data_IF_360925039609
#
_entry.id   IF_360925039609
#
_cell.length_a   1.000
_cell.length_b   1.000
_cell.length_c   1.000
_cell.angle_alpha   90.00
_cell.angle_beta   90.00
_cell.angle_gamma   90.00
#
_symmetry.space_group_name_H-M   'P 1'
#
loop_
_entity.id
_entity.type
_entity.pdbx_description
1 polymer ?
#
# COMPACT_ATOMS: atom_id res chain seq x y z
N UNK A 1 -31.49 -5.45 -11.97
CA UNK A 1 -30.33 -6.66 -11.51
C UNK A 1 -29.52 -5.39 -10.50
N UNK A 2 -29.27 -5.49 -9.46
CA UNK A 2 -28.32 -4.89 -8.17
C UNK A 2 -26.83 -5.64 -8.21
N UNK A 3 -25.94 -4.44 -9.01
CA UNK A 3 -24.52 -5.11 -8.95
C UNK A 3 -24.23 -5.49 -7.85
N UNK A 4 -24.02 -6.63 -7.39
CA UNK A 4 -23.29 -7.72 -6.21
C UNK A 4 -21.66 -6.60 -6.15
N UNK A 5 -22.04 -5.50 -5.28
CA UNK A 5 -21.28 -4.83 -5.13
C UNK A 5 -19.64 -6.00 -3.97
N UNK A 6 -18.49 -6.14 -4.79
CA UNK A 6 -17.20 -6.87 -4.05
C UNK A 6 -17.17 -6.05 -2.72
N UNK A 7 -17.09 -6.31 -1.94
CA UNK A 7 -16.47 -6.31 -0.52
C UNK A 7 -15.38 -6.85 0.37
N UNK A 8 -14.56 -5.34 0.38
CA UNK A 8 -13.25 -5.24 1.10
C UNK A 8 -12.42 -6.85 1.68
N UNK A 9 -11.68 -7.05 1.52
CA UNK A 9 -11.62 -8.29 2.67
C UNK A 9 -10.75 -7.93 4.11
N UNK A 10 -10.59 -6.66 4.21
CA UNK A 10 -9.56 -6.69 5.89
C UNK A 10 -10.97 -6.02 6.80
N UNK A 11 -12.30 -5.30 6.47
CA UNK A 11 -13.18 -4.77 7.07
C UNK A 11 -14.75 -4.50 6.47
N UNK A 12 -14.88 -5.58 5.07
CA UNK A 12 -16.16 -5.60 4.71
C UNK A 12 -16.20 -4.20 3.89
N UNK A 13 -15.76 -3.28 4.39
CA UNK A 13 -16.19 -2.02 3.54
C UNK A 13 -15.89 -1.76 1.88
N UNK A 14 -16.33 -1.22 0.99
CA UNK A 14 -16.50 -0.90 -0.14
C UNK A 14 -15.48 -0.82 -0.70
N UNK A 15 -14.58 -1.11 -1.62
CA UNK A 15 -13.38 -0.79 -2.07
C UNK A 15 -13.80 0.12 -3.17
N UNK A 16 -14.27 0.79 -3.18
CA UNK A 16 -14.84 2.69 -3.81
C UNK A 16 -14.08 3.82 -3.55
N UNK A 17 -13.45 3.98 -4.32
CA UNK A 17 -12.54 5.49 -4.08
C UNK A 17 -13.41 6.91 -5.18
N UNK A 18 -13.41 7.51 -4.30
CA UNK A 18 -13.88 8.92 -5.09
C UNK A 18 -12.50 9.41 -5.51
N UNK A 19 -11.96 10.45 -6.81
CA UNK A 19 -11.04 11.27 -7.14
C UNK A 19 -11.38 12.56 -7.84
N UNK A 20 -10.54 13.24 -7.18
CA UNK A 20 -10.59 14.94 -7.63
C UNK A 20 -9.28 15.20 -7.73
N UNK A 21 -9.52 16.71 -8.61
CA UNK A 21 -7.93 17.47 -8.30
C UNK A 21 -7.82 18.51 -8.02
N UNK A 22 -7.11 19.40 -7.27
CA UNK A 22 -6.73 20.12 -6.54
C UNK A 22 -5.60 20.86 -6.67
N UNK A 23 -5.40 22.60 -6.83
CA UNK A 23 -3.86 22.91 -6.83
C UNK A 23 -3.44 23.14 -5.40
N UNK A 24 -2.29 22.93 -5.23
CA UNK A 24 -1.89 23.38 -4.41
C UNK A 24 -0.76 24.28 -4.41
N UNK A 25 -0.73 25.21 -3.87
CA UNK A 25 0.24 26.11 -3.61
C UNK A 25 1.51 25.88 -2.51
N UNK A 26 2.50 25.19 -2.62
CA UNK A 26 3.22 24.78 -1.65
C UNK A 26 4.01 26.10 -0.94
N UNK A 27 4.10 27.47 -1.07
CA UNK A 27 4.35 29.13 -0.63
C UNK A 27 5.86 28.93 -0.61
N UNK A 28 6.31 27.82 -0.26
CA UNK A 28 8.08 27.80 0.11
C UNK A 28 9.27 28.18 -0.74
N UNK A 29 9.03 28.32 -2.28
CA UNK A 29 9.70 28.67 -3.06
C UNK A 29 8.53 29.12 -4.10
N UNK A 30 8.86 30.71 -4.10
CA UNK A 30 8.53 31.59 -5.52
C UNK A 30 8.57 30.53 -7.08
N UNK A 31 9.86 29.82 -7.10
CA UNK A 31 10.55 29.31 -8.15
C UNK A 31 9.99 27.70 -7.89
N UNK A 32 9.69 26.85 -6.53
CA UNK A 32 9.28 25.50 -6.37
C UNK A 32 7.75 25.17 -7.78
N UNK A 33 8.02 23.73 -7.97
CA UNK A 33 7.18 23.25 -8.99
C UNK A 33 5.63 23.81 -8.34
N UNK A 34 4.85 24.31 -8.59
CA UNK A 34 3.64 24.55 -8.50
C UNK A 34 2.81 23.29 -9.51
N UNK A 35 1.61 22.60 -8.53
CA UNK A 35 1.11 21.74 -9.58
C UNK A 35 0.17 21.55 -9.13
N UNK A 36 -0.77 20.28 -9.87
CA UNK A 36 -2.08 20.12 -9.96
C UNK A 36 -1.44 18.54 -9.30
N UNK A 37 -2.74 18.36 -7.92
CA UNK A 37 -2.24 17.08 -7.91
C UNK A 37 -3.76 16.20 -7.83
N UNK A 38 -3.30 15.08 -7.68
CA UNK A 38 -4.80 14.10 -7.74
C UNK A 38 -5.10 13.35 -6.80
N UNK A 39 -6.23 13.77 -5.97
CA UNK A 39 -6.53 13.27 -4.55
C UNK A 39 -7.52 12.10 -4.93
N UNK A 40 -7.08 10.92 -4.36
CA UNK A 40 -7.95 10.06 -4.12
C UNK A 40 -8.33 9.56 -2.62
N UNK A 41 -9.90 9.12 -2.82
CA UNK A 41 -9.74 9.41 -0.98
C UNK A 41 -10.76 7.95 -1.07
N UNK A 42 -11.04 7.10 -0.09
CA UNK A 42 -12.14 6.23 0.32
C UNK A 42 -12.93 6.76 1.37
N UNK A 43 -14.08 6.95 0.68
CA UNK A 43 -15.17 7.53 1.96
C UNK A 43 -15.39 6.62 2.88
N UNK A 44 -15.71 5.48 2.50
CA UNK A 44 -16.23 4.30 3.98
C UNK A 44 -14.85 4.74 4.94
N UNK A 45 -13.72 3.96 4.33
CA UNK A 45 -12.35 4.08 5.78
C UNK A 45 -11.79 5.40 5.68
N UNK A 46 -12.05 6.55 4.79
CA UNK A 46 -11.42 7.91 4.91
C UNK A 46 -10.11 7.79 4.83
N UNK A 47 -9.42 7.37 4.28
CA UNK A 47 -8.11 6.73 3.69
C UNK A 47 -8.33 8.08 2.27
N UNK A 48 -6.61 8.89 2.73
CA UNK A 48 -6.62 10.21 1.66
C UNK A 48 -5.26 9.83 0.94
N UNK A 49 -4.82 9.47 -0.78
CA UNK A 49 -3.47 9.29 -1.26
C UNK A 49 -3.68 10.32 -2.40
N UNK A 50 -2.47 10.43 -2.75
CA UNK A 50 -2.12 11.75 -3.39
C UNK A 50 -0.99 11.40 -4.39
N UNK A 51 -1.12 11.85 -5.61
CA UNK A 51 -0.60 11.69 -7.14
C UNK A 51 0.14 12.65 -7.58
N UNK A 52 1.15 13.10 -8.69
CA UNK A 52 1.46 14.14 -8.95
C UNK A 52 2.83 14.52 -8.00
N UNK A 53 3.14 15.80 -8.15
CA UNK A 53 2.49 17.16 -9.40
C UNK A 53 2.56 16.45 -10.50
N UNK A 54 1.40 17.35 -11.11
CA UNK A 54 1.15 17.80 -12.51
C UNK A 54 0.59 18.81 -13.09
N UNK A 55 0.54 19.33 -14.36
CA UNK A 55 -0.36 20.85 -14.74
C UNK A 55 -1.32 20.15 -15.46
N UNK A 56 -2.14 19.53 -14.89
CA UNK A 56 -3.66 19.43 -14.96
C UNK A 56 -4.39 20.22 -15.07
N UNK A 57 -4.75 20.98 -14.31
CA UNK A 57 -6.10 22.19 -14.31
C UNK A 57 -5.94 23.17 -15.35
N UNK A 58 -4.62 23.46 -16.23
CA UNK A 58 -4.03 24.26 -17.05
C UNK A 58 -4.15 23.86 -18.31
N UNK A 59 -4.51 22.19 -18.54
CA UNK A 59 -5.13 21.38 -19.44
C UNK A 59 -5.78 22.30 -20.66
N UNK A 60 -6.02 22.19 -21.85
CA UNK A 60 -7.07 23.09 -22.47
C UNK A 60 -8.33 21.97 -22.91
N UNK A 61 -8.02 21.15 -22.50
CA UNK A 61 -9.13 19.84 -23.41
C UNK A 61 -9.36 18.65 -21.94
N UNK A 62 -10.70 17.97 -22.06
CA UNK A 62 -10.92 17.44 -20.88
C UNK A 62 -10.02 15.85 -21.09
N UNK A 63 -9.70 15.53 -22.50
CA UNK A 63 -8.98 14.14 -23.11
C UNK A 63 -7.86 14.62 -22.38
N UNK A 64 -7.04 15.83 -22.24
CA UNK A 64 -6.07 16.14 -21.86
C UNK A 64 -5.78 16.10 -20.60
N UNK A 65 -6.77 16.49 -19.77
CA UNK A 65 -6.43 16.27 -18.56
C UNK A 65 -6.54 15.07 -17.87
N UNK A 66 -7.47 14.27 -18.46
CA UNK A 66 -7.75 12.57 -18.14
C UNK A 66 -6.52 12.33 -18.51
N UNK A 67 -5.80 12.27 -19.66
CA UNK A 67 -4.82 11.81 -20.05
C UNK A 67 -3.56 12.11 -19.14
N UNK A 68 -3.59 13.13 -18.36
CA UNK A 68 -2.33 13.64 -17.20
C UNK A 68 -2.61 12.87 -15.98
N UNK A 69 -4.73 12.62 -15.42
CA UNK A 69 -4.73 11.95 -14.30
C UNK A 69 -4.45 10.42 -14.30
N UNK A 70 -4.43 10.19 -15.38
CA UNK A 70 -3.97 8.38 -15.21
C UNK A 70 -2.88 8.00 -14.68
N UNK A 71 -1.38 8.43 -15.54
CA UNK A 71 -0.35 8.16 -14.35
C UNK A 71 0.14 8.82 -13.12
N UNK A 72 -0.73 9.94 -12.53
CA UNK A 72 -1.06 10.27 -11.33
C UNK A 72 -1.95 9.38 -10.11
N UNK A 73 -3.02 9.07 -11.16
CA UNK A 73 -4.20 7.90 -10.41
C UNK A 73 -3.56 6.70 -10.02
N UNK A 74 -2.66 6.23 -10.91
CA UNK A 74 -2.46 4.79 -10.93
C UNK A 74 -1.14 5.24 -9.76
N UNK A 75 -0.41 5.52 -10.14
CA UNK A 75 0.54 5.89 -9.34
C UNK A 75 0.21 5.60 -7.85
N UNK A 76 -0.85 6.65 -7.28
CA UNK A 76 -1.66 6.41 -5.83
C UNK A 76 -1.52 5.01 -5.57
N UNK A 77 -1.92 4.14 -6.29
CA UNK A 77 -2.04 2.74 -5.84
C UNK A 77 -1.25 1.39 -6.35
N UNK A 78 -0.04 2.17 -7.36
CA UNK A 78 1.05 1.91 -7.69
C UNK A 78 2.04 1.66 -6.17
N UNK A 79 2.09 3.09 -5.34
CA UNK A 79 3.06 3.55 -4.65
C UNK A 79 3.18 2.76 -3.55
N UNK A 80 4.34 1.81 -2.92
CA UNK A 80 4.71 1.27 -2.11
C UNK A 80 4.94 1.28 -0.62
N UNK A 81 4.42 2.81 -0.19
CA UNK A 81 4.83 3.26 0.69
C UNK A 81 3.73 2.98 1.72
N UNK A 82 2.62 2.37 0.94
CA UNK A 82 1.48 1.93 2.26
C UNK A 82 0.81 1.07 1.14
N UNK A 83 0.34 -0.34 1.96
CA UNK A 83 -0.40 -1.34 1.83
C UNK A 83 -1.91 -0.77 1.37
N UNK A 84 -2.01 -0.54 -0.07
CA UNK A 84 -3.21 0.36 -0.70
C UNK A 84 -3.77 -0.78 -1.29
N UNK A 85 -4.75 -1.57 -0.78
CA UNK A 85 -6.15 -1.93 -1.87
C UNK A 85 -6.65 -1.46 -3.42
N UNK A 86 -6.30 -2.25 -3.91
CA UNK A 86 -5.91 -1.23 -5.78
C UNK A 86 -7.94 -1.67 -5.65
N UNK A 87 -8.29 0.19 -6.20
CA UNK A 87 -9.81 -0.06 -6.29
C UNK A 87 -10.23 -0.71 -6.57
N UNK A 88 -11.58 -1.21 -6.41
CA UNK A 88 -12.33 -1.66 -7.01
C UNK A 88 -13.54 -1.14 -8.11
N UNK A 89 -13.97 0.03 -8.02
CA UNK A 89 -14.22 1.04 -8.52
C UNK A 89 -13.74 2.40 -8.19
N UNK A 90 -14.14 3.56 -9.01
CA UNK A 90 -13.73 4.51 -8.64
C UNK A 90 -14.64 6.11 -9.56
N UNK A 91 -14.80 6.75 -8.80
CA UNK A 91 -15.93 8.24 -9.01
C UNK A 91 -15.43 9.47 -8.95
N UNK A 92 -15.36 10.38 -10.11
CA UNK A 92 -15.15 11.60 -9.85
C UNK A 92 -15.84 12.52 -9.92
N UNK A 93 -15.84 14.18 -9.75
CA UNK A 93 -17.16 15.06 -9.60
C UNK A 93 -17.83 15.57 -10.63
N UNK A 94 -16.81 15.25 -11.72
CA UNK A 94 -17.00 15.86 -13.11
C UNK A 94 -17.65 14.70 -13.95
N UNK A 95 -18.67 14.91 -14.39
CA UNK A 95 -19.11 13.52 -15.49
C UNK A 95 -18.29 13.59 -16.66
N UNK A 96 -18.31 14.45 -17.47
CA UNK A 96 -17.34 14.78 -18.41
C UNK A 96 -15.95 13.68 -18.69
N UNK A 97 -15.25 14.51 -17.52
CA UNK A 97 -13.63 14.02 -17.20
C UNK A 97 -14.16 12.55 -16.79
N UNK A 98 -15.08 11.96 -16.47
CA UNK A 98 -15.37 10.57 -15.74
C UNK A 98 -16.04 9.88 -16.64
N UNK A 99 -16.34 10.24 -18.13
CA UNK A 99 -16.42 9.67 -19.40
C UNK A 99 -14.97 9.58 -20.03
N UNK A 100 -14.54 10.93 -19.89
CA UNK A 100 -13.49 10.72 -20.91
C UNK A 100 -12.13 10.07 -20.12
N UNK A 101 -11.91 9.90 -19.13
CA UNK A 101 -11.25 9.09 -17.87
C UNK A 101 -11.01 7.35 -18.37
N UNK A 102 -12.73 7.47 -18.61
CA UNK A 102 -13.29 5.64 -18.86
C UNK A 102 -12.58 5.08 -20.17
N UNK A 103 -12.46 5.90 -21.16
CA UNK A 103 -12.28 5.79 -22.38
C UNK A 103 -10.50 5.84 -22.37
N UNK A 104 -9.68 6.64 -21.92
CA UNK A 104 -8.39 6.98 -21.70
C UNK A 104 -7.93 5.67 -21.13
N UNK A 105 -8.58 5.19 -19.12
CA UNK A 105 -7.87 3.83 -19.08
C UNK A 105 -8.01 3.06 -19.30
N UNK A 106 -9.13 2.20 -20.36
CA UNK A 106 -8.97 1.34 -21.41
C UNK A 106 -7.85 1.31 -22.53
N UNK A 107 -7.90 2.54 -23.08
CA UNK A 107 -6.74 2.63 -24.27
C UNK A 107 -5.36 2.59 -23.49
N UNK A 108 -5.31 2.59 -22.12
CA UNK A 108 -4.35 2.76 -21.46
C UNK A 108 -3.85 0.59 -20.76
N UNK A 109 -4.90 0.20 -21.29
CA UNK A 109 -5.25 -1.37 -20.85
C UNK A 109 -5.71 -1.76 -19.65
N UNK A 110 -5.72 -0.94 -18.92
CA UNK A 110 -6.29 -0.83 -17.35
C UNK A 110 -7.44 -1.82 -17.45
N UNK A 111 -8.15 -2.30 -16.31
CA UNK A 111 -8.88 -3.75 -16.57
C UNK A 111 -10.49 -2.95 -16.21
N UNK A 112 -11.24 -3.36 -17.50
CA UNK A 112 -12.65 -3.08 -17.63
C UNK A 112 -13.00 -2.62 -16.71
N UNK A 113 -13.49 -3.54 -15.46
CA UNK A 113 -14.34 -2.94 -14.28
C UNK A 113 -13.86 -1.53 -13.86
N UNK A 114 -12.36 -0.98 -13.93
CA UNK A 114 -12.19 0.12 -13.47
C UNK A 114 -12.05 1.37 -14.61
N UNK A 115 -12.12 1.12 -16.18
CA UNK A 115 -12.96 2.10 -17.06
C UNK A 115 -13.86 2.24 -16.95
N UNK A 116 -14.87 1.72 -15.91
CA UNK A 116 -16.43 2.18 -15.60
C UNK A 116 -16.05 3.72 -14.34
N UNK A 117 -15.38 4.37 -14.68
CA UNK A 117 -15.66 5.64 -13.73
C UNK A 117 -16.80 6.36 -13.77
N UNK A 118 -17.75 5.91 -12.48
CA UNK A 118 -18.74 7.34 -11.98
C UNK A 118 -18.72 8.35 -11.84
N UNK A 119 -19.92 9.16 -11.33
CA UNK A 119 -20.01 10.43 -11.11
C UNK A 119 -20.36 10.48 -9.49
N UNK A 120 -19.43 11.05 -8.90
CA UNK A 120 -20.14 11.05 -7.27
C UNK A 120 -21.15 11.50 -7.31
N UNK A 121 -22.01 10.82 -6.39
CA UNK A 121 -22.80 10.91 -4.95
C UNK A 121 -22.95 12.56 -4.58
N UNK A 122 -23.98 13.35 -4.45
CA UNK A 122 -24.37 14.01 -3.58
C UNK A 122 -23.14 14.18 -2.27
N UNK A 123 -23.13 13.05 -1.70
CA UNK A 123 -22.92 12.58 -0.05
C UNK A 123 -21.31 12.22 -0.60
N UNK A 124 -20.84 11.90 -1.61
CA UNK A 124 -19.74 11.43 -1.39
C UNK A 124 -18.74 12.64 -2.24
N UNK A 125 -19.53 13.64 -2.96
CA UNK A 125 -19.01 15.11 -3.09
C UNK A 125 -18.64 16.05 -2.52
N UNK A 126 -19.45 15.91 -1.09
CA UNK A 126 -19.09 16.85 0.44
C UNK A 126 -18.51 16.34 0.92
N UNK A 127 -18.29 14.49 0.87
CA UNK A 127 -17.15 14.29 1.37
C UNK A 127 -15.90 14.33 0.99
N UNK A 128 -15.56 14.32 -0.57
CA UNK A 128 -14.52 15.12 -1.02
C UNK A 128 -13.95 16.64 -1.05
N UNK A 129 -14.67 17.32 -0.68
CA UNK A 129 -14.72 18.59 -0.68
C UNK A 129 -13.98 19.08 0.83
N UNK A 130 -14.76 18.27 1.90
CA UNK A 130 -14.31 18.02 3.41
C UNK A 130 -12.64 17.50 3.68
N UNK A 131 -12.39 16.55 2.31
CA UNK A 131 -11.29 16.13 2.43
C UNK A 131 -10.23 16.59 2.07
N UNK A 132 -10.64 17.73 0.57
CA UNK A 132 -9.47 18.66 0.37
C UNK A 132 -9.47 19.82 1.35
N UNK A 133 -10.04 19.86 1.72
CA UNK A 133 -9.81 20.86 3.27
C UNK A 133 -9.15 20.58 3.95
N UNK A 134 -8.92 19.41 4.43
CA UNK A 134 -8.16 19.10 5.17
C UNK A 134 -6.87 18.41 5.17
N UNK A 135 -6.46 18.71 3.77
CA UNK A 135 -5.03 18.08 3.32
C UNK A 135 -4.57 19.29 3.35
N UNK A 136 -4.43 20.46 3.52
CA UNK A 136 -3.35 21.49 4.33
C UNK A 136 -3.00 21.09 5.42
N UNK A 137 -4.21 21.20 6.19
CA UNK A 137 -3.79 20.92 7.84
C UNK A 137 -2.84 19.43 7.80
N UNK A 138 -3.81 18.38 7.06
CA UNK A 138 -2.49 17.17 7.25
C UNK A 138 -1.07 17.42 6.59
N UNK A 139 -1.11 18.17 5.44
CA UNK A 139 0.57 18.43 5.26
C UNK A 139 1.27 19.44 6.64
N UNK A 140 0.33 20.14 6.68
CA UNK A 140 1.13 21.27 7.64
C UNK A 140 2.06 20.51 9.17
N UNK A 141 0.31 19.78 9.51
CA UNK A 141 1.22 18.65 10.37
C UNK A 141 2.24 18.01 10.56
N UNK A 142 1.94 17.17 9.05
CA UNK A 142 2.97 16.60 8.77
C UNK A 142 4.44 17.03 8.62
N UNK A 143 4.60 18.15 7.95
CA UNK A 143 5.86 19.23 7.28
C UNK A 143 6.28 19.78 8.86
N UNK A 144 5.11 20.32 9.50
CA UNK A 144 5.32 20.67 11.05
C UNK A 144 5.82 19.81 12.22
N UNK A 145 5.56 18.68 11.92
CA UNK A 145 6.05 17.45 12.81
C UNK A 145 7.14 17.60 12.67
N UNK A 146 8.32 18.06 11.68
CA UNK A 146 9.71 17.58 11.37
C UNK A 146 10.66 18.46 12.13
N UNK A 147 9.79 19.35 12.66
CA UNK A 147 10.11 20.73 13.34
C UNK A 147 10.54 20.00 15.18
N UNK A 148 9.94 19.05 15.76
CA UNK A 148 10.01 18.60 17.34
C UNK A 148 9.95 17.12 16.61
N UNK A 149 10.64 16.41 15.99
CA UNK A 149 11.13 14.97 16.33
C UNK A 149 11.50 14.74 17.47
N UNK A 150 11.19 14.09 18.51
CA UNK A 150 11.52 13.16 19.23
C UNK A 150 12.63 12.96 18.90
N UNK A 151 13.64 12.58 19.78
CA UNK A 151 14.70 11.35 19.49
C UNK A 151 14.00 9.94 19.68
N UNK A 152 14.35 8.65 18.87
CA UNK A 152 13.86 8.18 18.33
C UNK A 152 14.83 6.80 20.08
N UNK A 153 14.04 6.03 20.56
CA UNK A 153 14.71 5.60 21.47
C UNK A 153 15.60 4.24 21.17
N UNK A 154 16.41 4.32 21.68
CA UNK A 154 17.37 2.58 21.29
C UNK A 154 16.46 2.12 21.55
N UNK A 155 16.21 0.60 20.68
CA UNK A 155 15.62 -0.32 20.82
C UNK A 155 14.42 0.01 19.95
N UNK A 156 14.03 0.89 19.42
CA UNK A 156 13.09 1.12 18.60
C UNK A 156 12.94 0.11 17.24
N UNK A 157 12.76 -0.68 16.82
CA UNK A 157 12.24 -1.05 15.83
C UNK A 157 11.82 -0.50 14.85
N UNK A 158 10.29 0.07 15.23
CA UNK A 158 9.33 0.65 14.49
C UNK A 158 9.97 1.92 13.54
N UNK A 159 10.73 2.51 14.25
CA UNK A 159 11.66 3.85 13.19
C UNK A 159 12.84 3.67 12.99
N UNK A 160 13.42 4.17 11.44
CA UNK A 160 14.79 4.93 11.45
C UNK A 160 15.39 5.43 12.10
N UNK A 161 16.70 5.18 12.70
CA UNK A 161 17.08 5.90 13.62
C UNK A 161 17.35 7.22 12.69
N UNK A 162 18.09 6.84 11.30
CA UNK A 162 18.65 8.04 10.84
C UNK A 162 17.60 9.12 10.57
N UNK A 163 16.44 8.57 9.46
CA UNK A 163 15.60 9.72 8.90
C UNK A 163 14.76 9.64 9.89
N UNK A 164 13.98 8.84 10.62
CA UNK A 164 12.67 9.05 11.57
C UNK A 164 11.70 8.45 11.05
N UNK A 165 11.80 8.35 9.89
CA UNK A 165 10.31 7.46 9.25
C UNK A 165 10.14 6.45 9.87
N UNK A 166 8.80 5.66 9.88
CA UNK A 166 8.33 4.35 10.60
C UNK A 166 9.12 3.27 9.61
N UNK A 167 8.91 2.49 10.05
CA UNK A 167 9.24 0.91 8.97
C UNK A 167 8.24 0.71 8.28
N UNK A 168 6.79 1.22 8.38
CA UNK A 168 6.16 1.05 7.40
C UNK A 168 6.56 1.88 6.10
N UNK A 169 7.45 2.92 6.15
CA UNK A 169 7.77 3.63 5.14
C UNK A 169 8.79 3.32 4.28
N UNK A 170 8.86 1.64 4.19
CA UNK A 170 9.83 0.98 3.94
C UNK A 170 9.77 -0.35 3.50
N UNK A 171 10.43 -0.66 2.18
CA UNK A 171 10.09 -2.39 1.65
C UNK A 171 10.55 -3.39 2.30
N UNK A 172 12.17 -3.07 2.66
CA UNK A 172 12.54 -3.79 3.27
C UNK A 172 12.59 -3.70 4.93
N UNK A 173 13.11 -4.90 5.62
CA UNK A 173 12.63 -4.34 6.86
C UNK A 173 14.06 -3.93 7.68
N UNK A 174 13.86 -2.92 8.65
CA UNK A 174 15.18 -1.99 8.96
C UNK A 174 16.40 -2.87 9.74
N UNK A 175 17.44 -2.77 9.32
CA UNK A 175 18.49 -3.15 9.42
C UNK A 175 19.26 -2.73 11.12
N UNK A 176 19.27 -3.62 11.67
CA UNK A 176 19.88 -3.52 12.87
C UNK A 176 21.24 -3.35 12.64
N UNK A 177 21.54 -2.41 13.96
CA UNK A 177 23.25 -1.61 13.67
C UNK A 177 24.15 -2.86 14.23
N UNK A 178 25.40 -3.20 13.75
CA UNK A 178 25.80 -4.61 13.62
C UNK A 178 26.42 -4.56 15.42
N UNK A 179 27.00 -3.05 15.54
CA UNK A 179 27.51 -3.28 16.68
C UNK A 179 26.93 -2.99 18.04
N UNK A 180 25.58 -2.60 18.26
CA UNK A 180 25.28 -2.03 19.53
C UNK A 180 23.77 -3.16 19.18
N UNK A 181 22.73 -3.37 18.05
CA UNK A 181 21.45 -3.85 17.76
C UNK A 181 20.96 -3.38 18.31
N UNK A 182 20.92 -1.81 18.92
CA UNK A 182 19.90 -1.19 19.50
C UNK A 182 19.31 -0.16 18.51
N UNK A 183 19.95 0.37 17.34
CA UNK A 183 19.61 1.22 16.64
C UNK A 183 19.10 0.09 15.16
N UNK A 184 18.18 0.97 14.35
CA UNK A 184 17.33 0.31 13.08
C UNK A 184 17.41 1.53 12.09
N UNK A 185 18.17 1.17 10.61
CA UNK A 185 18.05 2.10 9.77
C UNK A 185 17.70 1.32 8.26
N UNK A 186 16.62 2.20 7.23
CA UNK A 186 16.49 1.31 6.05
C UNK A 186 17.60 1.11 5.38
N UNK A 187 18.47 2.12 5.60
CA UNK A 187 19.58 1.99 4.21
C UNK A 187 20.97 2.18 5.16
N UNK A 188 22.13 2.26 4.21
CA UNK A 188 23.56 2.30 4.68
C UNK A 188 23.84 4.28 5.15
N UNK A 189 23.14 4.87 4.22
CA UNK A 189 23.07 6.50 4.09
C UNK A 189 22.57 6.79 5.44
N UNK A 190 21.21 6.08 5.59
CA UNK A 190 20.69 6.69 7.16
C UNK A 190 22.03 6.43 8.23
N UNK A 191 22.05 5.27 8.27
CA UNK A 191 23.12 5.32 8.94
C UNK A 191 24.78 5.78 9.20
N UNK A 192 25.42 6.24 8.39
CA UNK A 192 26.12 6.98 8.07
C UNK A 192 25.91 8.27 8.50
N UNK A 193 24.66 8.81 8.61
CA UNK A 193 24.20 10.14 8.76
C UNK A 193 23.91 10.59 9.87
N UNK A 194 23.72 9.38 10.77
CA UNK A 194 23.38 9.42 12.31
C UNK A 194 24.31 9.12 13.22
N UNK A 195 25.51 7.94 12.43
CA UNK A 195 26.89 7.54 12.78
C UNK A 195 27.45 8.67 14.06
N UNK A 196 27.51 9.99 13.63
CA UNK A 196 28.20 10.86 13.99
C UNK A 196 27.87 11.08 15.59
N UNK A 197 26.25 10.80 15.96
CA UNK A 197 25.43 11.40 16.88
C UNK A 197 25.40 9.93 18.02
N UNK A 198 25.44 8.24 17.20
CA UNK A 198 25.17 7.12 17.44
C UNK A 198 26.62 6.70 18.49
N UNK A 199 27.39 7.01 17.32
CA UNK A 199 29.09 6.01 17.83
C UNK A 199 29.72 6.00 18.94
N UNK A 200 29.29 6.85 20.14
CA UNK A 200 29.46 7.49 21.76
C UNK A 200 28.63 6.35 21.95
N UNK A 201 27.53 5.97 21.70
CA UNK A 201 26.75 5.31 22.55
C UNK A 201 26.75 3.73 21.46
N UNK A 202 27.15 3.59 20.72
CA UNK A 202 27.65 2.10 19.87
C UNK A 202 28.72 1.31 20.52
N UNK A 203 28.66 -0.04 20.78
CA UNK A 203 29.51 -0.34 21.45
C UNK A 203 29.47 -0.91 23.47
N UNK A 204 28.48 -0.89 23.70
CA UNK A 204 28.43 -1.42 24.63
C UNK A 204 27.53 -2.77 24.71
N UNK A 205 28.10 -3.86 24.53
CA UNK A 205 27.83 -4.86 24.34
C UNK A 205 27.40 -5.68 26.26
N UNK A 206 26.13 -5.12 26.58
CA UNK A 206 25.74 -5.39 27.87
C UNK A 206 24.36 -5.61 28.29
N UNK A 207 23.58 -4.93 27.91
CA UNK A 207 22.06 -5.27 28.18
C UNK A 207 21.66 -6.37 27.41
N UNK A 208 21.67 -7.20 28.43
CA UNK A 208 21.06 -8.87 27.80
C UNK A 208 19.38 -8.73 27.95
N UNK A 209 19.77 -9.61 26.07
CA UNK A 209 18.30 -9.81 26.02
C UNK A 209 17.46 -10.35 27.12
N UNK A 210 16.07 -9.52 27.64
CA UNK A 210 15.30 -9.83 28.71
C UNK A 210 14.61 -11.11 28.06
N UNK A 211 14.92 -12.24 28.31
CA UNK A 211 14.53 -13.73 27.96
C UNK A 211 13.12 -13.83 29.26
N UNK A 212 11.80 -14.08 28.43
CA UNK A 212 10.68 -13.81 29.19
C UNK A 212 9.61 -13.25 28.88
N UNK A 213 8.98 -13.71 27.77
CA UNK A 213 7.37 -13.90 27.78
C UNK A 213 6.98 -15.19 26.94
N UNK A 214 6.68 -15.92 28.23
CA UNK A 214 5.53 -17.26 27.59
C UNK A 214 4.20 -16.53 27.16
N UNK A 215 4.27 -15.54 25.81
CA UNK A 215 3.10 -15.76 25.12
C UNK A 215 2.75 -17.02 24.51
N UNK A 216 1.66 -17.14 24.10
CA UNK A 216 0.82 -17.90 22.73
C UNK A 216 2.20 -17.61 21.68
N UNK A 217 2.94 -18.23 21.39
CA UNK A 217 3.44 -17.85 19.98
C UNK A 217 3.21 -17.51 18.93
N UNK A 218 2.49 -16.75 18.42
CA UNK A 218 1.97 -16.75 17.22
C UNK A 218 2.87 -16.45 16.44
N UNK A 219 2.63 -18.27 15.68
CA UNK A 219 3.39 -18.73 14.40
C UNK A 219 3.23 -17.88 13.48
N UNK A 220 4.29 -17.28 12.91
CA UNK A 220 4.40 -16.56 12.11
C UNK A 220 4.30 -17.02 10.62
N UNK A 221 3.43 -16.69 9.86
CA UNK A 221 2.70 -17.56 8.76
C UNK A 221 3.72 -18.41 7.88
N UNK A 222 4.92 -18.04 7.61
CA UNK A 222 5.91 -18.69 7.17
C UNK A 222 5.97 -20.10 7.97
N UNK A 223 5.97 -19.97 9.19
CA UNK A 223 6.35 -21.11 9.66
C UNK A 223 5.23 -21.88 9.71
N UNK A 224 3.74 -21.18 9.92
CA UNK A 224 2.89 -22.07 10.19
C UNK A 224 2.78 -22.83 8.39
N UNK A 225 3.03 -21.89 7.49
CA UNK A 225 2.96 -22.85 6.06
C UNK A 225 3.84 -24.41 5.88
N UNK A 226 5.18 -24.23 6.52
CA UNK A 226 6.21 -24.97 6.69
C UNK A 226 5.65 -25.98 7.69
N UNK A 227 4.53 -25.88 9.18
CA UNK A 227 4.77 -26.23 9.77
C UNK A 227 3.75 -27.75 9.80
N UNK A 228 2.32 -26.67 9.88
CA UNK A 228 1.16 -26.95 9.66
C UNK A 228 0.41 -27.00 8.75
N UNK A 229 0.38 -26.22 7.36
CA UNK A 229 -0.21 -26.22 6.14
C UNK A 229 0.02 -27.47 5.64
N UNK A 230 1.52 -27.81 5.63
CA UNK A 230 2.03 -29.21 4.73
C UNK A 230 1.10 -30.22 5.32
N UNK A 231 0.84 -30.60 6.65
CA UNK A 231 0.07 -31.82 6.75
C UNK A 231 -1.26 -31.41 7.03
N UNK A 232 -1.88 -30.45 6.61
CA UNK A 232 -3.67 -30.10 6.38
C UNK A 232 -3.56 -31.09 4.63
N UNK A 233 -4.36 -31.58 4.76
CA UNK A 233 -4.98 -32.35 3.60
C UNK A 233 -6.11 -31.54 2.56
N UNK A 234 -6.73 -30.10 3.04
CA UNK A 234 -7.17 -29.65 2.24
C UNK A 234 -5.84 -28.57 2.05
N UNK A 235 -4.88 -28.04 2.21
CA UNK A 235 -4.13 -26.82 2.44
C UNK A 235 -3.03 -27.49 1.01
N UNK A 236 -3.01 -28.70 1.21
CA UNK A 236 -1.98 -29.43 0.40
C UNK A 236 -3.25 -29.84 -0.94
N UNK A 237 -4.21 -30.02 -0.96
CA UNK A 237 -5.17 -30.00 -2.41
C UNK A 237 -4.78 -28.55 -2.83
N UNK A 238 -5.19 -27.70 -2.19
CA UNK A 238 -5.31 -26.10 -2.39
C UNK A 238 -3.62 -25.79 -3.65
N UNK A 239 -2.73 -26.31 -2.66
CA UNK A 239 -0.79 -25.73 -3.41
C UNK A 239 -1.29 -26.72 -4.53
N UNK A 240 -1.64 -28.32 -4.54
CA UNK A 240 -1.45 -28.97 -6.06
C UNK A 240 -2.08 -28.24 -6.80
N UNK A 241 -3.54 -27.62 -6.62
CA UNK A 241 -4.01 -26.77 -7.70
C UNK A 241 -3.45 -25.75 -8.18
N UNK A 242 -3.06 -25.12 -7.05
CA UNK A 242 -2.32 -23.89 -7.73
C UNK A 242 -0.68 -24.16 -8.34
N UNK A 243 -0.88 -25.24 -8.64
CA UNK A 243 0.74 -26.14 -9.01
C UNK A 243 1.71 -24.98 -8.08
N UNK A 244 2.04 -25.19 -7.15
CA UNK A 244 3.02 -24.85 -6.22
C UNK A 244 3.56 -26.83 -5.99
N UNK A 245 5.01 -26.54 -6.50
CA UNK A 245 5.52 -27.61 -5.86
C UNK A 245 6.09 -27.62 -4.69
N UNK A 246 6.73 -28.61 -4.49
CA UNK A 246 7.53 -28.86 -2.81
C UNK A 246 8.16 -27.89 -2.83
N UNK A 247 9.27 -27.89 -4.12
CA UNK A 247 10.06 -26.41 -3.43
C UNK A 247 9.45 -24.62 -3.13
N UNK A 248 8.21 -24.57 -4.09
CA UNK A 248 7.88 -23.43 -3.73
C UNK A 248 8.02 -22.69 -2.46
N UNK A 249 8.16 -23.36 -1.38
CA UNK A 249 8.60 -23.12 -0.23
C UNK A 249 9.88 -22.21 0.16
N UNK A 250 10.93 -22.63 -0.73
CA UNK A 250 12.12 -22.17 -0.93
C UNK A 250 12.46 -20.44 -1.52
N UNK A 251 11.02 -20.74 -2.72
CA UNK A 251 11.06 -19.40 -3.10
C UNK A 251 10.09 -18.50 -2.44
N UNK A 252 9.81 -18.61 -1.10
CA UNK A 252 9.35 -17.73 -0.46
C UNK A 252 7.36 -17.37 -0.44
N UNK A 253 7.25 -16.44 0.46
CA UNK A 253 5.41 -16.54 0.87
C UNK A 253 5.48 -15.81 -0.74
N UNK A 254 5.89 -14.68 -0.90
CA UNK A 254 5.43 -13.98 -2.41
C UNK A 254 5.16 -15.26 -4.17
N UNK A 255 5.39 -16.12 -4.20
CA UNK A 255 5.37 -17.07 -4.86
C UNK A 255 3.80 -17.54 -4.55
N UNK A 256 3.71 -17.86 -3.05
CA UNK A 256 2.54 -18.57 -3.08
C UNK A 256 1.42 -17.40 -3.24
N UNK A 257 1.27 -16.12 -3.00
CA UNK A 257 0.53 -15.23 -2.56
C UNK A 257 0.35 -15.18 -4.11
N UNK A 258 1.54 -14.53 -4.95
CA UNK A 258 1.05 -14.97 -6.48
C UNK A 258 0.36 -15.67 -7.07
N UNK A 259 0.47 -16.70 -6.78
CA UNK A 259 -0.31 -17.57 -7.37
C UNK A 259 -2.30 -18.04 -6.74
N UNK A 260 -2.26 -18.08 -6.08
CA UNK A 260 -3.46 -17.68 -5.25
C UNK A 260 -3.99 -16.40 -5.94
N UNK A 261 -3.67 -15.03 -5.73
CA UNK A 261 -3.82 -13.77 -6.63
C UNK A 261 -4.28 -14.29 -8.46
N UNK A 262 -3.28 -14.80 -8.94
CA UNK A 262 -3.11 -14.87 -10.28
C UNK A 262 -4.45 -15.83 -10.77
N UNK A 263 -5.36 -16.99 -9.56
CA UNK A 263 -5.79 -17.78 -9.90
C UNK A 263 -7.22 -17.47 -9.65
N UNK A 264 -7.36 -16.01 -9.22
CA UNK A 264 -8.89 -15.72 -8.04
C UNK A 264 -8.65 -16.47 -7.06
N UNK A 265 -8.16 -17.17 -6.57
CA UNK A 265 -8.19 -17.68 -5.23
C UNK A 265 -7.73 -17.23 -3.90
N UNK A 266 -7.38 -16.27 -4.19
CA UNK A 266 -7.07 -15.34 -2.79
C UNK A 266 -8.12 -14.91 -1.72
N UNK A 267 -9.40 -16.24 -1.34
CA UNK A 267 -9.97 -15.54 -0.61
C UNK A 267 -9.43 -15.93 0.58
N UNK A 268 -10.18 -15.20 1.85
CA UNK A 268 -9.95 -15.15 3.01
C UNK A 268 -9.50 -16.40 3.78
N UNK A 269 -10.50 -17.54 3.53
CA UNK A 269 -10.24 -18.87 4.04
C UNK A 269 -8.99 -19.75 3.39
N UNK A 270 -8.52 -19.69 1.90
CA UNK A 270 -7.59 -20.29 2.03
C UNK A 270 -6.03 -19.73 1.79
N UNK A 271 -6.72 -17.97 2.36
CA UNK A 271 -5.25 -17.30 2.57
C UNK A 271 -5.03 -17.88 4.63
N UNK A 272 -5.95 -18.14 4.83
CA UNK A 272 -6.38 -18.71 6.75
C UNK A 272 -5.41 -20.23 6.89
N UNK A 273 -6.07 -20.77 5.26
CA UNK A 273 -5.59 -22.37 5.30
C UNK A 273 -3.93 -22.48 5.09
N UNK A 274 -3.27 -21.69 4.15
CA UNK A 274 -1.64 -21.59 3.87
C UNK A 274 -1.53 -20.60 4.59
N UNK A 275 -1.67 -19.63 5.47
CA UNK A 275 -0.71 -19.22 6.30
C UNK A 275 -1.13 -18.43 7.75
N UNK A 276 -2.45 -19.63 8.09
CA UNK A 276 -2.92 -19.35 9.35
C UNK A 276 -4.09 -18.84 9.58
N UNK A 277 -4.72 -19.14 11.23
CA UNK A 277 -5.33 -18.42 11.85
C UNK A 277 -5.52 -16.37 11.84
N UNK A 278 -3.94 -16.39 12.18
CA UNK A 278 -3.89 -15.16 12.35
C UNK A 278 -3.19 -14.41 11.29
N UNK A 279 -2.79 -14.82 9.80
CA UNK A 279 -2.33 -14.23 8.89
C UNK A 279 -3.04 -12.71 8.73
N UNK A 280 -4.10 -12.34 9.04
CA UNK A 280 -4.68 -11.06 8.73
C UNK A 280 -3.98 -9.98 10.21
N UNK A 281 -2.65 -10.90 11.17
CA UNK A 281 -2.50 -9.76 11.88
C UNK A 281 -0.75 -9.37 11.01
N UNK A 282 -0.45 -10.25 10.35
CA UNK A 282 0.90 -10.59 9.82
C UNK A 282 0.99 -9.63 8.44
N UNK A 283 1.38 -8.40 8.91
CA UNK A 283 1.57 -7.02 8.15
C UNK A 283 2.13 -7.59 6.74
N UNK A 284 2.84 -8.38 6.74
CA UNK A 284 4.12 -8.63 5.49
C UNK A 284 3.63 -9.50 4.64
N UNK A 285 1.94 -10.66 4.93
CA UNK A 285 1.32 -11.43 4.43
C UNK A 285 0.33 -10.42 3.48
N UNK A 286 -0.30 -9.81 4.65
CA UNK A 286 -0.76 -8.25 3.75
C UNK A 286 -0.45 -7.53 2.41
N UNK A 287 1.13 -7.30 3.23
CA UNK A 287 1.68 -6.31 2.05
C UNK A 287 2.01 -6.82 0.73
N UNK A 288 2.27 -8.07 0.93
CA UNK A 288 2.64 -9.03 -0.21
C UNK A 288 0.70 -9.25 -1.37
N UNK A 289 0.15 -9.74 -0.30
CA UNK A 289 -0.63 -9.69 -1.20
C UNK A 289 -1.85 -8.71 -2.08
N UNK A 290 -1.53 -7.44 -1.62
CA UNK A 290 -1.85 -5.86 -1.81
C UNK A 290 -1.39 -5.89 -2.90
N UNK A 291 0.01 -6.23 -2.74
CA UNK A 291 1.23 -5.61 -4.02
C UNK A 291 0.93 -6.64 -5.32
N UNK A 292 0.97 -7.87 -4.76
CA UNK A 292 0.67 -8.90 -6.25
C UNK A 292 -1.02 -8.41 -6.74
N UNK A 293 -1.67 -8.15 -6.26
CA UNK A 293 -2.82 -7.63 -6.51
C UNK A 293 -3.10 -6.53 -7.66
N UNK A 294 -2.24 -5.42 -7.26
CA UNK A 294 -1.81 -4.58 -7.68
C UNK A 294 -1.44 -4.68 -9.15
N UNK A 295 -0.49 -5.27 -8.75
CA UNK A 295 0.25 -6.05 -10.06
C UNK A 295 -0.57 -6.24 -11.28
N UNK A 296 -0.88 -7.44 -10.40
CA UNK A 296 -1.74 -8.75 -11.95
C UNK A 296 -2.93 -7.93 -12.21
N UNK A 297 -3.68 -6.62 -11.45
CA UNK A 297 -4.87 -5.73 -11.95
C UNK A 297 -3.85 -5.10 -12.67
N UNK A 298 -3.09 -4.13 -12.93
CA UNK A 298 -2.16 -3.39 -14.11
C UNK A 298 -1.80 -4.44 -15.26
N UNK A 299 -1.18 -4.73 -14.93
CA UNK A 299 -0.74 -6.34 -16.27
C UNK A 299 -1.22 -7.44 -16.31
N UNK A 300 -2.55 -8.12 -16.62
CA UNK A 300 -2.67 -9.31 -16.22
C UNK A 300 -2.07 -10.25 -17.18
N UNK A 301 -1.48 -11.34 -16.73
CA UNK A 301 -0.40 -12.41 -17.78
C UNK A 301 -1.48 -13.04 -18.61
N UNK A 302 -1.19 -13.40 -19.89
CA UNK A 302 -1.97 -14.33 -20.35
C UNK A 302 -2.28 -15.52 -19.98
N UNK A 303 -4.13 -15.76 -19.67
CA UNK A 303 -4.32 -16.83 -18.98
C UNK A 303 -4.44 -16.55 -17.25
N UNK A 304 -4.58 -15.58 -17.39
CA UNK A 304 -5.25 -14.95 -15.91
C UNK A 304 -6.93 -14.75 -16.00
N UNK A 305 -7.32 -14.93 -15.43
CA UNK A 305 -9.44 -14.24 -15.19
C UNK A 305 -9.21 -13.10 -14.89
N UNK A 306 -7.99 -12.06 -14.87
CA UNK A 306 -7.75 -10.46 -15.39
C UNK A 306 -7.58 -10.42 -16.51
N UNK A 307 -7.03 -11.27 -17.62
CA UNK A 307 -6.74 -11.43 -18.90
C UNK A 307 -7.69 -10.93 -19.80
N UNK A 308 -8.59 -9.73 -20.57
CA UNK A 308 -9.57 -9.31 -20.89
C UNK A 308 -9.19 -8.51 -22.38
#
# INVERSE_FOLDING_TARGET
>A
MTSGGMINLVDGAPNHWIFGITHIDMGLDPAGPMGDIVLATNPHTGQIYQGGPAPILSLPTIEEKAEAIIPCLLDVFIRPSTPVDAPWSWATLDADLAQAMGVRLKEHGVAPALCEVDVCTPEQREFMIESHERLPQKMLHFMGSEIIRKPVSPGDSTRCHGCRCTAQCFFEPLRKCSGCGMAFYHSKECQKKHWKMHKAKCGTPGATPSTGSNGNSIIEGHEYLRSEAINDPAARSLMQDLRLDDDAYENGLALIIHRLVFTGRDTPDNMRLLFGPHYTHEELIKLHHQRIRVELLVDPPRGSPWYA
#
